data_IF_209148789942
#
_entry.id   IF_209148789942
#
_cell.length_a   1.000
_cell.length_b   1.000
_cell.length_c   1.000
_cell.angle_alpha   90.00
_cell.angle_beta   90.00
_cell.angle_gamma   90.00
#
_symmetry.space_group_name_H-M   'P 1'
#
loop_
_entity.id
_entity.type
_entity.pdbx_description
1 polymer ?
#
# COMPACT_ATOMS: atom_id res chain seq x y z
N UNK A 1 -33.40 -8.23 9.38
CA UNK A 1 -32.58 -7.96 8.80
C UNK A 1 -31.39 -8.83 8.50
N UNK A 2 -31.39 -9.88 7.79
CA UNK A 2 -29.69 -10.93 7.72
C UNK A 2 -28.82 -10.17 7.13
N UNK A 3 -28.25 -9.90 7.59
CA UNK A 3 -26.77 -9.36 7.16
C UNK A 3 -26.47 -10.24 6.28
N UNK A 4 -25.64 -9.90 5.18
CA UNK A 4 -24.91 -10.42 3.99
C UNK A 4 -23.67 -10.63 4.47
N UNK A 5 -23.01 -11.25 4.48
CA UNK A 5 -22.09 -12.35 5.14
C UNK A 5 -21.22 -11.36 3.65
N UNK A 6 -20.32 -10.50 4.86
CA UNK A 6 -19.37 -9.31 4.22
C UNK A 6 -17.93 -10.33 4.28
N UNK A 7 -18.01 -11.38 3.23
CA UNK A 7 -16.93 -11.76 2.56
C UNK A 7 -15.71 -11.35 2.05
N UNK A 8 -14.39 -11.14 3.15
CA UNK A 8 -13.45 -10.82 2.32
C UNK A 8 -13.26 -11.57 0.69
N UNK A 9 -12.88 -11.20 -0.06
CA UNK A 9 -12.19 -11.83 -0.81
C UNK A 9 -10.39 -12.20 -1.44
N UNK A 10 -10.69 -12.95 -0.48
CA UNK A 10 -9.05 -13.70 -0.39
C UNK A 10 -8.31 -14.17 -1.59
N UNK A 11 -7.35 -13.73 -2.16
CA UNK A 11 -6.53 -14.83 -3.17
C UNK A 11 -5.00 -14.65 -2.43
N UNK A 12 -4.17 -15.77 -2.95
CA UNK A 12 -2.99 -16.06 -2.95
C UNK A 12 -2.01 -16.32 -4.17
N UNK A 13 -1.27 -15.73 -4.81
CA UNK A 13 -0.69 -15.76 -6.16
C UNK A 13 0.70 -15.90 -5.62
N UNK A 14 1.47 -17.26 -6.17
CA UNK A 14 3.07 -17.43 -5.62
C UNK A 14 3.17 -17.80 -6.96
N UNK A 15 4.89 -17.79 -7.12
CA UNK A 15 4.91 -17.27 -8.77
C UNK A 15 6.84 -17.71 -8.00
N UNK A 16 7.36 -18.05 -8.92
CA UNK A 16 8.58 -18.41 -9.20
C UNK A 16 9.69 -17.68 -8.64
N UNK A 17 9.94 -16.14 -9.08
CA UNK A 17 10.81 -15.12 -8.93
C UNK A 17 10.12 -13.69 -8.49
N UNK A 18 10.98 -12.52 -8.22
CA UNK A 18 10.06 -11.34 -8.66
C UNK A 18 9.74 -10.79 -9.94
N UNK A 19 10.50 -11.53 -11.14
CA UNK A 19 9.95 -11.18 -11.84
C UNK A 19 8.34 -11.43 -12.32
N UNK A 20 8.46 -12.70 -12.69
CA UNK A 20 7.30 -13.20 -12.41
C UNK A 20 5.54 -12.62 -11.82
N UNK A 21 6.49 -12.07 -10.16
CA UNK A 21 5.25 -12.07 -9.34
C UNK A 21 5.13 -9.67 -10.00
N UNK A 22 6.16 -9.61 -10.55
CA UNK A 22 5.53 -8.55 -10.76
C UNK A 22 5.05 -7.80 -12.20
N UNK A 23 5.14 -8.92 -13.09
CA UNK A 23 4.20 -9.31 -14.15
C UNK A 23 2.95 -9.65 -13.56
N UNK A 24 2.71 -10.62 -12.58
CA UNK A 24 1.02 -10.73 -11.73
C UNK A 24 0.80 -9.66 -11.16
N UNK A 25 1.44 -9.22 -10.85
CA UNK A 25 0.94 -7.41 -10.21
C UNK A 25 0.45 -6.41 -11.38
N UNK A 26 1.12 -6.50 -11.99
CA UNK A 26 0.82 -5.69 -13.06
C UNK A 26 -0.30 -5.92 -13.68
N UNK A 27 -0.84 -6.97 -13.95
CA UNK A 27 -2.09 -7.62 -14.12
C UNK A 27 -3.54 -7.18 -13.36
N UNK A 28 -2.98 -7.39 -12.27
CA UNK A 28 -3.94 -7.55 -11.30
C UNK A 28 -4.50 -5.35 -11.28
N UNK A 29 -3.00 -4.63 -11.33
CA UNK A 29 -3.54 -3.48 -11.42
C UNK A 29 -3.92 -2.71 -12.34
N UNK A 30 -3.48 -3.03 -13.53
CA UNK A 30 -4.11 -2.78 -14.55
C UNK A 30 -5.62 -3.11 -14.99
N UNK A 31 -6.24 -4.38 -14.47
CA UNK A 31 -7.46 -4.34 -14.39
C UNK A 31 -8.06 -3.87 -13.38
N UNK A 32 -7.42 -3.44 -12.23
CA UNK A 32 -8.27 -2.80 -11.08
C UNK A 32 -8.69 -1.35 -11.74
N UNK A 33 -7.44 -0.50 -12.39
CA UNK A 33 -7.29 0.56 -12.94
C UNK A 33 -8.04 0.65 -14.02
N UNK A 34 -8.19 -0.15 -15.02
CA UNK A 34 -9.77 -0.36 -16.11
C UNK A 34 -11.09 -0.25 -15.52
N UNK A 35 -11.16 -0.97 -14.62
CA UNK A 35 -12.93 -0.81 -13.72
C UNK A 35 -12.79 0.41 -13.17
N UNK A 36 -11.42 0.69 -12.50
CA UNK A 36 -11.95 2.09 -11.98
C UNK A 36 -12.27 3.26 -12.54
N UNK A 37 -11.65 3.80 -13.53
CA UNK A 37 -11.72 4.73 -14.68
C UNK A 37 -13.05 4.33 -15.62
N UNK A 38 -13.29 2.96 -15.82
CA UNK A 38 -14.55 3.10 -16.47
C UNK A 38 -15.77 3.38 -16.10
N UNK A 39 -15.66 3.21 -14.08
CA UNK A 39 -16.71 3.24 -13.43
C UNK A 39 -16.55 4.63 -12.53
N UNK A 40 -15.76 5.41 -12.66
CA UNK A 40 -15.46 6.34 -11.85
C UNK A 40 -14.41 7.33 -12.84
N UNK A 41 -13.86 6.92 -13.81
CA UNK A 41 -13.04 8.31 -14.71
C UNK A 41 -11.73 8.48 -14.06
N UNK A 42 -11.76 7.94 -12.52
CA UNK A 42 -10.08 7.67 -12.19
C UNK A 42 -9.86 6.65 -11.26
N UNK A 43 -8.31 6.44 -11.18
CA UNK A 43 -7.73 5.41 -10.39
C UNK A 43 -6.84 5.53 -9.57
N UNK A 44 -7.63 5.66 -7.83
CA UNK A 44 -6.71 6.37 -7.06
C UNK A 44 -5.97 4.89 -5.95
N UNK A 45 -4.70 5.34 -6.15
CA UNK A 45 -3.79 4.12 -6.02
C UNK A 45 -2.93 4.81 -4.45
N UNK A 46 -2.91 4.27 -3.34
CA UNK A 46 -1.60 4.40 -2.55
C UNK A 46 -0.77 3.33 -2.95
N UNK A 47 1.07 3.65 -2.89
CA UNK A 47 2.12 3.23 -2.70
C UNK A 47 2.92 3.11 -1.30
N UNK A 48 3.13 1.51 -1.11
CA UNK A 48 4.01 1.70 -0.31
C UNK A 48 5.71 1.53 -0.54
N UNK A 49 6.88 2.25 -0.07
CA UNK A 49 8.01 1.77 -0.14
C UNK A 49 8.52 0.64 -0.12
N UNK A 50 10.24 0.15 -0.26
CA UNK A 50 10.85 -1.33 -0.16
C UNK A 50 11.45 -1.93 -1.42
N UNK A 51 12.02 -2.45 -1.32
CA UNK A 51 12.91 -3.42 -2.27
C UNK A 51 12.00 -4.04 -3.54
N UNK A 52 10.86 -4.58 -2.86
CA UNK A 52 10.21 -5.88 -3.48
C UNK A 52 8.95 -4.84 -4.38
N UNK A 53 8.57 -4.10 -4.31
CA UNK A 53 8.04 -3.28 -5.46
C UNK A 53 8.79 -2.88 -6.67
N UNK A 54 9.68 -2.86 -6.75
CA UNK A 54 10.88 -1.92 -7.51
C UNK A 54 10.81 -2.91 -9.37
N UNK A 55 10.78 -3.93 -9.32
CA UNK A 55 10.93 -5.27 -10.08
C UNK A 55 9.22 -4.44 -10.63
N UNK A 56 8.22 -4.44 -10.33
CA UNK A 56 6.80 -3.84 -10.74
C UNK A 56 7.02 -2.36 -11.32
N UNK A 57 7.59 -1.45 -10.24
CA UNK A 57 7.76 -0.22 -11.08
C UNK A 57 8.23 -0.24 -12.10
N UNK A 58 9.73 -0.88 -12.11
CA UNK A 58 10.49 -0.97 -13.08
C UNK A 58 9.91 -1.77 -15.04
N UNK A 59 8.98 -2.59 -14.28
CA UNK A 59 8.09 -3.08 -15.08
C UNK A 59 6.95 -2.12 -15.93
N UNK A 60 6.13 -1.63 -14.87
CA UNK A 60 5.29 -0.72 -15.51
C UNK A 60 5.88 0.61 -16.07
N UNK A 61 7.15 1.36 -15.76
CA UNK A 61 7.87 2.42 -16.85
C UNK A 61 8.35 1.78 -18.01
N UNK A 62 8.56 0.50 -18.07
CA UNK A 62 9.20 0.17 -19.10
C UNK A 62 7.79 0.16 -20.56
N UNK A 63 8.12 -0.29 -21.64
CA UNK A 63 7.57 -0.08 -22.89
C UNK A 63 5.92 -0.17 -22.66
N UNK A 64 5.71 -1.25 -23.39
CA UNK A 64 4.15 -1.69 -23.33
C UNK A 64 2.99 -1.47 -22.28
N UNK A 65 4.05 -1.55 -21.11
CA UNK A 65 2.86 -0.99 -20.00
C UNK A 65 2.84 0.56 -19.84
N UNK A 66 3.65 1.18 -19.81
CA UNK A 66 3.42 2.28 -19.81
C UNK A 66 3.09 3.20 -20.91
N UNK A 67 2.79 2.16 -22.34
CA UNK A 67 1.60 3.03 -23.10
C UNK A 67 0.37 2.52 -22.90
N UNK A 68 -0.08 1.52 -21.89
CA UNK A 68 -1.45 0.48 -21.63
C UNK A 68 -1.96 1.71 -20.88
N UNK A 69 -1.28 1.71 -19.72
CA UNK A 69 -2.17 2.44 -18.33
C UNK A 69 -2.24 4.02 -18.51
N UNK A 70 -3.64 4.82 -18.08
CA UNK A 70 -4.04 5.58 -18.43
C UNK A 70 -3.31 6.57 -17.53
N UNK A 71 -2.21 7.28 -17.16
CA UNK A 71 -1.30 8.41 -16.52
C UNK A 71 -2.40 9.28 -16.15
N UNK A 72 -2.73 9.74 -16.75
CA UNK A 72 -3.34 10.99 -16.93
C UNK A 72 -4.74 10.95 -15.86
N UNK A 73 -5.56 9.80 -15.90
CA UNK A 73 -6.10 9.22 -15.08
C UNK A 73 -5.86 8.58 -13.57
N UNK A 74 -4.53 8.62 -13.21
CA UNK A 74 -3.95 7.98 -12.29
C UNK A 74 -3.44 8.93 -11.54
N UNK A 75 -4.47 8.66 -9.78
CA UNK A 75 -3.65 9.50 -8.64
C UNK A 75 -3.28 8.70 -7.66
N UNK A 76 -1.77 9.01 -7.59
CA UNK A 76 -1.00 8.28 -6.55
C UNK A 76 -1.00 9.26 -5.49
N UNK A 77 -1.02 8.33 -4.34
CA UNK A 77 -0.72 8.48 -2.78
C UNK A 77 0.42 7.45 -2.84
N UNK A 78 0.76 7.53 -1.13
CA UNK A 78 1.60 6.93 -0.11
C UNK A 78 0.73 6.38 1.47
N UNK A 79 1.16 5.16 1.74
CA UNK A 79 0.53 4.56 2.43
C UNK A 79 1.36 4.79 3.52
N UNK A 80 2.86 5.00 3.26
CA UNK A 80 3.50 5.31 4.44
C UNK A 80 4.69 6.22 3.75
N UNK A 81 5.20 7.04 4.56
CA UNK A 81 7.02 7.46 4.28
C UNK A 81 7.91 7.75 5.59
N UNK A 82 9.20 7.64 5.31
CA UNK A 82 10.06 8.08 5.86
C UNK A 82 10.25 9.60 5.91
N UNK A 83 10.36 10.22 7.36
CA UNK A 83 10.34 11.71 7.97
C UNK A 83 11.97 11.87 7.33
N UNK A 84 12.02 11.98 5.95
CA UNK A 84 13.41 12.01 5.62
C UNK A 84 12.86 13.58 4.14
N UNK A 85 14.18 13.80 3.30
CA UNK A 85 13.80 14.18 2.60
C UNK A 85 13.47 13.54 1.05
N UNK A 86 12.72 14.34 -0.07
CA UNK A 86 12.53 13.38 -1.20
C UNK A 86 13.66 13.12 -1.72
N UNK A 87 14.48 13.20 -2.31
CA UNK A 87 15.31 12.88 -2.92
C UNK A 87 16.56 11.51 -1.74
N UNK A 88 16.42 11.47 -0.18
CA UNK A 88 17.11 10.89 0.61
C UNK A 88 16.54 9.31 -0.18
N UNK A 89 17.98 8.42 -0.15
CA UNK A 89 17.78 7.02 -0.15
C UNK A 89 16.62 6.22 0.15
N UNK A 90 16.34 6.29 1.50
CA UNK A 90 14.70 6.01 2.73
C UNK A 90 13.78 6.38 1.88
N UNK A 91 13.08 7.54 0.71
CA UNK A 91 12.29 8.02 1.02
C UNK A 91 11.27 6.75 0.20
N UNK A 92 10.20 7.01 0.18
CA UNK A 92 9.08 5.87 -0.54
C UNK A 92 8.65 6.61 -1.69
N UNK A 93 8.60 8.19 -1.99
CA UNK A 93 8.73 8.85 -2.56
C UNK A 93 9.69 9.27 -3.73
N UNK A 94 10.63 9.22 -2.92
CA UNK A 94 12.08 8.88 -3.75
C UNK A 94 12.24 7.74 -4.47
N UNK A 95 12.03 6.75 -4.18
CA UNK A 95 11.87 5.42 -4.58
C UNK A 95 10.88 4.98 -5.62
N UNK A 96 9.65 5.89 -5.85
CA UNK A 96 8.88 5.65 -6.78
C UNK A 96 9.34 6.69 -7.82
N UNK A 97 9.29 7.79 -7.43
CA UNK A 97 10.41 8.81 -8.66
C UNK A 97 11.24 8.06 -9.49
N UNK A 98 12.04 7.47 -8.86
CA UNK A 98 13.07 7.37 -9.63
C UNK A 98 13.00 6.28 -10.58
N UNK A 99 12.00 4.69 -9.93
CA UNK A 99 11.92 3.57 -10.61
C UNK A 99 10.73 4.04 -11.09
N UNK A 100 9.62 4.86 -11.54
CA UNK A 100 8.40 4.85 -12.10
C UNK A 100 7.97 6.05 -12.06
N UNK A 101 7.87 7.14 -11.44
CA UNK A 101 7.10 8.29 -11.66
C UNK A 101 7.49 9.25 -12.86
N UNK A 102 9.16 9.22 -13.08
CA UNK A 102 10.10 9.95 -13.75
C UNK A 102 10.24 9.45 -15.63
N UNK A 103 9.64 8.61 -15.60
CA UNK A 103 9.40 7.55 -17.07
C UNK A 103 8.18 7.45 -17.61
N UNK A 104 7.09 7.87 -16.76
CA UNK A 104 5.89 8.01 -17.42
C UNK A 104 5.16 9.35 -17.14
N UNK A 105 3.72 9.54 -17.98
CA UNK A 105 3.60 10.56 -17.86
C UNK A 105 2.45 11.02 -17.01
N UNK A 106 2.35 10.31 -15.52
CA UNK A 106 2.09 10.57 -14.56
C UNK A 106 2.17 12.16 -14.03
N UNK A 107 1.11 12.61 -14.28
CA UNK A 107 0.60 14.12 -13.38
C UNK A 107 -0.18 14.27 -12.35
N UNK A 108 -0.19 13.47 -11.78
CA UNK A 108 -1.23 13.34 -10.24
C UNK A 108 -0.75 13.00 -9.40
N UNK A 109 -0.05 13.43 -8.39
CA UNK A 109 0.26 12.64 -7.32
C UNK A 109 0.77 13.35 -5.78
N UNK A 110 0.18 13.47 -4.57
CA UNK A 110 0.09 13.38 -3.69
C UNK A 110 1.41 13.04 -2.40
N UNK A 111 2.68 13.32 -2.23
CA UNK A 111 3.21 13.18 -1.76
C UNK A 111 3.25 13.14 -0.39
N UNK A 112 3.64 12.48 1.05
CA UNK A 112 3.82 12.64 1.87
C UNK A 112 5.19 13.26 2.21
N UNK A 113 5.01 14.92 3.24
CA UNK A 113 6.48 15.77 3.30
C UNK A 113 7.34 15.42 4.20
N UNK A 114 8.02 14.10 4.13
CA UNK A 114 8.77 13.21 4.89
C UNK A 114 9.91 14.49 5.66
N UNK A 115 10.10 15.33 5.00
CA UNK A 115 11.26 16.87 5.56
C UNK A 115 10.44 17.58 6.33
N UNK A 116 9.27 17.74 6.50
CA UNK A 116 9.01 18.56 7.29
C UNK A 116 8.55 18.00 8.89
N UNK A 117 8.16 18.88 9.77
CA UNK A 117 7.98 18.42 10.94
C UNK A 117 6.60 16.89 10.89
N UNK A 118 6.72 16.11 11.37
CA UNK A 118 6.12 14.80 11.26
C UNK A 118 4.60 15.04 11.78
N UNK A 119 4.36 15.96 12.75
CA UNK A 119 2.91 16.29 12.80
C UNK A 119 2.35 17.30 12.20
N UNK A 120 2.81 18.10 11.75
CA UNK A 120 2.35 19.17 10.47
C UNK A 120 2.48 18.21 9.00
N UNK A 121 3.39 17.23 9.02
CA UNK A 121 2.99 16.72 7.61
C UNK A 121 1.71 15.55 7.69
N UNK A 122 1.81 14.94 8.66
CA UNK A 122 0.33 13.84 8.70
C UNK A 122 -1.03 15.01 8.63
N UNK A 123 -0.97 15.78 9.30
CA UNK A 123 -2.05 16.87 9.09
C UNK A 123 -2.29 17.81 7.71
N UNK A 124 -1.20 17.90 7.01
CA UNK A 124 -1.63 18.20 5.95
C UNK A 124 -1.30 17.50 4.63
N UNK A 125 -1.26 16.61 4.31
CA UNK A 125 -1.42 15.11 4.22
C UNK A 125 -2.73 14.12 4.32
N UNK A 126 -3.46 14.30 5.36
CA UNK A 126 -4.85 14.19 5.68
C UNK A 126 -5.82 15.12 5.26
N UNK A 127 -5.05 16.36 5.06
CA UNK A 127 -6.29 17.37 4.26
C UNK A 127 -5.91 17.47 2.66
N UNK A 128 -4.80 16.85 2.07
CA UNK A 128 -4.81 16.43 0.88
C UNK A 128 -5.75 15.20 0.24
N UNK A 129 -5.74 14.63 1.12
CA UNK A 129 -6.58 13.23 0.88
C UNK A 129 -8.08 13.52 1.10
N UNK A 130 -8.63 14.56 2.00
CA UNK A 130 -9.91 14.74 2.07
C UNK A 130 -10.40 15.46 1.07
N UNK A 131 -9.39 16.17 0.53
CA UNK A 131 -9.89 17.73 -0.37
C UNK A 131 -10.06 16.90 -1.64
N UNK A 132 -9.32 16.03 -1.92
CA UNK A 132 -9.11 15.28 -3.23
C UNK A 132 -10.41 14.05 -3.46
N UNK A 133 -10.59 13.62 -2.40
CA UNK A 133 -11.61 12.79 -2.08
C UNK A 133 -13.06 13.32 -1.28
N UNK A 134 -12.85 14.84 -1.76
CA UNK A 134 -14.46 15.06 -1.29
C UNK A 134 -14.96 15.01 -0.49
N UNK A 135 -14.73 14.59 0.99
CA UNK A 135 -14.79 13.79 2.19
C UNK A 135 -15.30 15.18 3.19
N UNK A 136 -16.58 14.66 3.83
CA UNK A 136 -16.66 15.70 5.23
C UNK A 136 -15.76 14.90 6.19
N UNK A 137 -16.37 15.26 7.48
CA UNK A 137 -16.02 14.79 8.99
C UNK A 137 -15.87 13.68 9.05
N UNK A 138 -15.04 12.57 9.58
CA UNK A 138 -15.18 11.18 10.03
C UNK A 138 -15.35 10.18 8.77
N UNK A 139 -15.53 10.79 7.63
CA UNK A 139 -15.66 9.93 6.10
C UNK A 139 -14.32 9.28 5.97
N UNK A 140 -14.20 8.21 5.59
CA UNK A 140 -13.15 7.42 4.81
C UNK A 140 -12.45 7.64 3.47
N UNK A 141 -11.23 8.22 3.43
CA UNK A 141 -11.29 7.66 1.40
C UNK A 141 -11.35 6.28 1.14
N UNK A 142 -11.43 5.98 -0.35
CA UNK A 142 -11.86 4.82 -0.53
C UNK A 142 -11.24 4.47 -1.18
N UNK A 143 -9.67 4.15 -1.88
CA UNK A 143 -8.83 3.98 -2.59
C UNK A 143 -9.43 3.05 -3.08
N UNK A 144 -9.32 2.71 -4.98
CA UNK A 144 -9.20 2.01 -5.58
C UNK A 144 -8.13 0.97 -5.28
N UNK A 145 -6.74 1.32 -5.30
CA UNK A 145 -6.03 -0.16 -5.46
C UNK A 145 -4.90 0.52 -3.72
N UNK A 146 -4.50 -0.19 -3.00
CA UNK A 146 -3.50 0.02 -1.96
C UNK A 146 -2.27 -1.41 -2.86
N UNK A 147 -1.29 -0.75 -2.81
CA UNK A 147 0.07 -1.82 -2.94
C UNK A 147 0.83 -1.33 -1.32
N UNK A 148 0.77 -3.00 -0.77
CA UNK A 148 1.59 -3.11 0.59
C UNK A 148 2.68 -3.74 0.08
N UNK A 149 3.48 -3.73 1.89
CA UNK A 149 4.52 -4.55 1.64
C UNK A 149 4.38 -5.38 3.12
N UNK A 150 4.96 -6.05 3.25
CA UNK A 150 5.44 -6.84 4.88
C UNK A 150 6.46 -7.09 5.48
N UNK A 151 6.77 -6.55 6.59
CA UNK A 151 8.31 -6.81 7.29
C UNK A 151 8.46 -8.08 8.11
N UNK A 152 9.79 -8.49 8.44
CA UNK A 152 9.56 -9.52 8.99
C UNK A 152 8.91 -9.68 10.17
N UNK A 153 8.83 -8.41 10.66
CA UNK A 153 7.84 -8.70 11.87
C UNK A 153 6.14 -8.35 11.86
N UNK A 154 5.87 -7.91 10.48
CA UNK A 154 4.53 -8.56 10.46
C UNK A 154 4.08 -7.26 9.90
N UNK A 155 4.96 -6.02 9.89
CA UNK A 155 4.32 -4.30 10.30
C UNK A 155 4.18 -4.20 8.46
N UNK A 156 2.73 -3.60 8.24
CA UNK A 156 2.36 -3.00 6.69
C UNK A 156 2.23 -1.46 6.95
N UNK A 157 2.83 -0.85 5.95
CA UNK A 157 3.17 0.76 5.90
C UNK A 157 4.00 0.98 7.05
N UNK A 158 3.74 1.92 7.94
CA UNK A 158 4.93 2.08 8.68
C UNK A 158 3.80 1.78 10.44
N UNK A 159 2.95 0.84 10.45
CA UNK A 159 2.02 0.41 11.27
C UNK A 159 2.52 -1.31 12.22
N UNK A 160 3.37 -0.71 13.27
CA UNK A 160 4.30 -1.48 13.71
C UNK A 160 3.45 -3.11 14.78
N UNK A 161 3.74 -3.66 15.14
CA UNK A 161 3.34 -4.60 16.16
C UNK A 161 3.58 -3.78 17.61
N UNK A 162 2.67 -3.93 18.49
CA UNK A 162 2.69 -3.10 19.82
C UNK A 162 3.11 -1.56 19.34
N UNK A 163 2.88 -0.95 18.68
CA UNK A 163 2.90 0.88 18.38
C UNK A 163 1.32 1.22 18.76
N UNK A 164 1.25 2.21 19.25
CA UNK A 164 -0.13 3.32 18.82
C UNK A 164 -0.82 3.38 17.67
N UNK A 165 -0.11 3.07 16.99
CA UNK A 165 -0.29 3.37 15.42
C UNK A 165 -1.78 2.02 15.14
N UNK A 166 -2.01 0.88 16.29
CA UNK A 166 -2.86 -0.27 15.97
C UNK A 166 -3.94 0.29 16.53
N UNK A 167 -4.41 1.37 17.33
CA UNK A 167 -5.12 1.57 18.39
C UNK A 167 -5.94 2.99 17.23
N UNK A 168 -5.54 3.51 16.40
CA UNK A 168 -5.54 4.78 15.57
C UNK A 168 -7.09 4.12 14.81
N UNK A 169 -8.31 5.30 15.36
CA UNK A 169 -9.50 4.50 14.69
C UNK A 169 -10.13 5.76 13.87
N UNK A 170 -9.71 7.19 14.23
CA UNK A 170 -10.15 8.63 13.53
C UNK A 170 -9.54 9.19 12.71
N UNK A 171 -8.38 8.90 13.58
CA UNK A 171 -7.58 10.34 11.79
C UNK A 171 -7.50 9.09 10.74
N UNK A 172 -7.23 9.92 9.80
CA UNK A 172 -6.66 8.92 7.90
C UNK A 172 -5.05 8.99 8.46
N UNK A 173 -4.52 9.94 9.05
CA UNK A 173 -2.90 9.65 9.22
C UNK A 173 -2.61 10.27 10.06
N UNK A 174 -1.54 9.55 10.36
CA UNK A 174 -0.59 9.60 11.79
C UNK A 174 0.72 9.79 11.80
N UNK A 175 1.46 10.74 12.11
CA UNK A 175 2.71 10.53 12.65
C UNK A 175 2.94 9.30 13.76
N UNK A 176 4.17 8.89 13.85
CA UNK A 176 4.77 7.75 14.91
C UNK A 176 6.11 7.82 15.05
N UNK A 177 6.73 7.75 15.93
CA UNK A 177 8.23 7.75 16.49
C UNK A 177 8.13 6.04 16.54
N UNK A 178 9.35 5.56 15.97
CA UNK A 178 9.48 4.28 15.70
C UNK A 178 10.94 3.58 16.40
N UNK A 179 10.92 3.12 17.92
CA UNK A 179 11.91 3.19 18.28
C UNK A 179 13.26 2.38 17.94
N UNK A 180 12.62 1.51 17.62
CA UNK A 180 13.73 0.17 16.80
C UNK A 180 14.58 0.74 15.78
N UNK A 181 13.70 1.59 15.05
CA UNK A 181 14.47 2.29 14.03
C UNK A 181 15.00 3.72 14.31
N UNK A 182 14.56 4.66 15.47
CA UNK A 182 15.26 5.80 15.76
C UNK A 182 15.17 6.62 14.82
N UNK A 183 13.67 6.61 14.09
CA UNK A 183 13.08 7.49 12.98
C UNK A 183 11.58 7.68 13.48
N UNK A 184 10.95 8.97 12.96
CA UNK A 184 9.74 9.33 12.31
C UNK A 184 9.01 8.56 11.57
N UNK A 185 7.62 8.42 11.17
CA UNK A 185 7.03 7.56 10.32
C UNK A 185 5.92 8.45 10.00
N UNK A 186 5.47 8.87 8.83
CA UNK A 186 3.95 9.15 8.66
C UNK A 186 3.48 8.07 7.99
N UNK A 187 2.30 7.60 8.14
CA UNK A 187 1.06 6.58 8.13
C UNK A 187 -0.36 6.58 7.81
N UNK A 188 -0.73 5.88 6.67
CA UNK A 188 -2.39 5.85 6.28
C UNK A 188 -2.46 4.84 7.94
N UNK A 189 -3.47 4.75 8.17
CA UNK A 189 -4.01 4.43 9.32
C UNK A 189 -4.43 2.95 9.05
N UNK A 190 -5.21 1.65 10.07
CA UNK A 190 -5.94 0.50 9.66
C UNK A 190 -7.36 0.84 9.01
N UNK A 191 -8.07 1.74 9.49
CA UNK A 191 -9.09 2.05 9.24
C UNK A 191 -9.46 2.62 7.53
N UNK A 192 -8.13 3.26 7.42
CA UNK A 192 -8.27 3.54 5.71
C UNK A 192 -7.90 2.59 4.74
N UNK A 193 -6.78 1.77 5.30
CA UNK A 193 -5.72 0.71 4.46
C UNK A 193 -7.31 -0.32 4.59
N UNK A 194 -8.14 -0.71 5.26
CA UNK A 194 -9.23 -1.79 5.22
C UNK A 194 -10.84 -1.04 4.54
N UNK A 195 -10.55 0.28 4.55
CA UNK A 195 -11.16 0.50 3.41
C UNK A 195 -11.20 0.74 1.85
N UNK A 196 -9.63 -0.12 1.75
CA UNK A 196 -10.15 0.27 0.28
C UNK A 196 -10.45 -0.97 -0.87
N UNK A 197 -10.56 -0.39 -2.01
CA UNK A 197 -11.49 -1.62 -3.00
C UNK A 197 -10.38 -2.38 -3.07
N UNK A 198 -9.15 -2.53 -3.12
CA UNK A 198 -8.09 -4.03 -3.42
C UNK A 198 -6.83 -3.30 -2.35
N UNK A 199 -6.41 -4.54 -1.28
CA UNK A 199 -5.20 -4.36 -0.74
C UNK A 199 -4.72 -5.44 -1.35
N UNK A 200 -3.16 -5.05 -2.22
CA UNK A 200 -2.29 -5.83 -2.70
C UNK A 200 -1.00 -5.96 -2.00
N UNK A 201 -0.61 -7.12 -1.51
CA UNK A 201 0.97 -7.46 -0.53
C UNK A 201 1.35 -7.80 -1.68
N UNK A 202 2.84 -7.32 -1.66
CA UNK A 202 3.62 -8.02 -2.42
C UNK A 202 4.76 -8.60 -1.56
N UNK A 203 5.42 -10.02 -1.10
CA UNK A 203 5.81 -10.52 -0.21
C UNK A 203 7.06 -10.95 -0.75
N UNK A 204 8.30 -11.43 -0.45
CA UNK A 204 9.36 -11.69 -1.66
C UNK A 204 10.22 -12.37 -0.11
N UNK A 205 11.08 -13.34 -0.72
CA UNK A 205 11.91 -13.87 0.87
C UNK A 205 11.88 -14.95 1.55
N UNK A 206 12.87 -16.26 1.65
CA UNK A 206 12.70 -17.18 2.81
C UNK A 206 12.38 -16.63 4.25
N UNK A 207 13.05 -15.35 4.44
CA UNK A 207 12.72 -14.96 5.49
C UNK A 207 11.46 -14.29 5.86
N UNK A 208 10.77 -14.37 4.79
CA UNK A 208 8.95 -13.97 5.22
C UNK A 208 8.42 -14.77 5.76
N UNK A 209 8.91 -16.70 5.35
CA UNK A 209 7.63 -17.57 5.43
C UNK A 209 7.20 -17.79 6.56
N UNK A 210 7.65 -17.40 8.02
CA UNK A 210 6.47 -17.59 9.10
C UNK A 210 6.04 -16.90 9.48
N UNK A 211 6.46 -15.12 8.92
CA UNK A 211 5.36 -13.72 9.19
C UNK A 211 4.60 -14.38 8.61
N UNK A 212 4.52 -14.42 7.00
CA UNK A 212 3.28 -14.94 5.89
C UNK A 212 2.37 -16.18 6.64
N UNK A 213 3.03 -16.89 6.82
CA UNK A 213 2.24 -18.06 7.20
C UNK A 213 1.31 -17.60 8.20
N UNK A 214 1.54 -16.83 8.98
CA UNK A 214 0.87 -16.21 10.28
C UNK A 214 -0.20 -15.33 9.98
N UNK A 215 0.28 -14.18 9.18
CA UNK A 215 -0.39 -13.03 8.39
C UNK A 215 -1.48 -13.86 7.66
N UNK A 216 -1.40 -15.11 7.14
CA UNK A 216 -2.49 -15.58 5.89
C UNK A 216 -3.35 -16.96 6.82
N UNK A 217 -3.16 -16.68 7.84
CA UNK A 217 -4.09 -17.49 9.27
C UNK A 217 -5.18 -16.18 9.72
N UNK A 218 -6.08 -16.01 8.51
CA UNK A 218 -6.77 -15.00 8.86
C UNK A 218 -8.32 -15.57 10.15
N UNK A 219 -7.98 -17.19 10.64
CA UNK A 219 -8.99 -17.84 11.32
C UNK A 219 -8.47 -17.79 12.46
N UNK A 220 -7.25 -17.00 12.81
CA UNK A 220 -6.92 -16.78 14.17
C UNK A 220 -7.19 -15.22 14.65
N UNK A 221 -7.02 -15.08 15.98
CA UNK A 221 -7.20 -13.49 16.43
C UNK A 221 -5.84 -13.04 16.01
N UNK A 222 -5.82 -11.44 15.19
CA UNK A 222 -4.80 -11.19 14.47
C UNK A 222 -3.50 -10.56 15.26
N UNK A 223 -2.79 -11.12 15.37
CA UNK A 223 -1.48 -10.90 16.26
C UNK A 223 -0.39 -9.61 15.13
N UNK A 224 -0.44 -9.30 13.84
CA UNK A 224 0.08 -8.63 13.03
C UNK A 224 -0.61 -7.39 12.48
N UNK A 225 0.10 -6.74 12.41
CA UNK A 225 -0.62 -5.81 11.28
C UNK A 225 -0.80 -5.74 9.92
N UNK A 226 -0.22 -6.87 9.07
CA UNK A 226 -0.42 -7.27 8.04
C UNK A 226 -2.07 -8.37 8.09
N UNK A 227 -1.70 -8.76 9.42
CA UNK A 227 -3.15 -9.94 9.78
C UNK A 227 -4.11 -9.08 9.85
N UNK A 228 -4.10 -7.88 10.49
CA UNK A 228 -5.26 -7.20 10.48
C UNK A 228 -6.12 -6.25 9.16
N UNK A 229 -5.15 -6.67 7.99
CA UNK A 229 -5.51 -5.93 6.90
C UNK A 229 -6.55 -6.80 6.42
N UNK A 230 -7.68 -6.61 6.38
CA UNK A 230 -9.23 -7.02 6.07
C UNK A 230 -9.77 -6.26 5.66
N UNK A 231 -10.05 -5.85 4.40
CA UNK A 231 -10.85 -4.91 3.80
C UNK A 231 -12.12 -5.52 4.03
N UNK A 232 -13.24 -4.40 4.19
CA UNK A 232 -14.64 -5.14 4.91
C UNK A 232 -15.32 -5.57 3.41
N UNK A 233 -15.36 -4.72 2.36
CA UNK A 233 -15.50 -4.64 0.89
C UNK A 233 -14.79 -4.11 0.26
N UNK A 234 -14.45 -5.35 -0.44
CA UNK A 234 -13.03 -5.32 -1.61
C UNK A 234 -12.01 -6.97 -1.41
N UNK A 235 -11.04 -6.23 -2.29
CA UNK A 235 -10.22 -7.77 -2.14
C UNK A 235 -8.75 -7.36 -1.56
N UNK A 236 -8.28 -8.68 -0.65
CA UNK A 236 -6.90 -9.05 -0.36
C UNK A 236 -6.36 -9.79 -1.50
N UNK A 237 -5.56 -9.15 -1.71
CA UNK A 237 -4.49 -10.14 -2.56
C UNK A 237 -3.53 -10.16 -2.18
N UNK A 238 -2.54 -11.43 -2.08
CA UNK A 238 -1.40 -11.27 -1.60
C UNK A 238 -0.63 -12.36 -3.01
N UNK A 239 0.63 -11.48 -3.37
CA UNK A 239 1.69 -11.68 -4.44
C UNK A 239 2.90 -11.92 -3.88
N UNK A 240 3.08 -13.48 -3.54
CA UNK A 240 4.16 -14.25 -3.30
C UNK A 240 5.18 -14.42 -4.07
N UNK A 241 6.73 -14.99 -3.62
CA UNK A 241 7.50 -15.61 -4.26
C UNK A 241 7.67 -16.79 -4.00
N UNK A 242 8.10 -17.97 -4.09
CA UNK A 242 7.91 -19.57 -4.05
C UNK A 242 8.89 -19.52 -2.50
N UNK A 243 10.04 -18.32 -2.71
CA UNK A 243 10.56 -18.47 -1.70
C UNK A 243 9.98 -17.92 0.11
N UNK A 244 9.23 -17.09 -0.02
CA UNK A 244 8.49 -17.12 0.97
C UNK A 244 7.53 -17.58 1.37
N UNK A 245 6.92 -18.20 0.19
CA UNK A 245 5.61 -19.34 0.25
C UNK A 245 6.03 -20.68 0.62
N UNK A 246 7.37 -21.24 0.77
CA UNK A 246 7.83 -22.28 1.23
C UNK A 246 8.99 -22.46 2.29
N UNK A 247 9.38 -20.95 2.45
CA UNK A 247 10.85 -20.84 2.82
C UNK A 247 12.31 -21.58 2.88
N UNK A 248 12.33 -21.94 1.40
CA UNK A 248 13.19 -22.47 0.70
C UNK A 248 13.80 -21.40 -0.18
#
# INVERSE_FOLDING_TARGET
MQGRSRSIHLSVHIHKDPAAMAERAAHILAAACEEAVAERGVFKIALSGGQTPIPLFSLLAASDWADRLPWDKMTFFWVDERCVGPEHPESNYGLARRELLSHVPAMHFFRMRGEADPVEAAVKYEQQIRNDFNLGPQELPRFDFMLLGMGEDGHTGSIFPNSPALAEKKRLVIDQYVPERKADRLTLTLPVINNARCCMFLVTGAEKHDVLSRALNLLAEPTLPAQMVRPSIGDLIWVVDEAAATGK
#
